data_IF_729211192287
#
_entry.id   IF_729211192287
#
_cell.length_a   1.000
_cell.length_b   1.000
_cell.length_c   1.000
_cell.angle_alpha   90.00
_cell.angle_beta   90.00
_cell.angle_gamma   90.00
#
_symmetry.space_group_name_H-M   'P 1'
#
loop_
_entity.id
_entity.type
_entity.pdbx_description
1 polymer ?
#
# COMPACT_ATOMS: atom_id res chain seq x y z
N UNK A 1 -14.97 8.31 -21.71
CA UNK A 1 -13.82 7.68 -21.72
C UNK A 1 -12.87 7.75 -20.49
N UNK A 2 -12.23 6.36 -19.50
CA UNK A 2 -12.73 5.40 -19.99
C UNK A 2 -12.93 4.01 -18.71
N UNK A 3 -13.36 3.34 -19.01
CA UNK A 3 -13.79 2.79 -17.42
C UNK A 3 -13.15 1.52 -17.33
N UNK A 4 -11.13 1.92 -17.14
CA UNK A 4 -10.58 0.28 -16.67
C UNK A 4 -10.79 -0.61 -15.85
N UNK A 5 -12.20 -1.61 -16.71
CA UNK A 5 -12.87 -2.88 -16.05
C UNK A 5 -11.91 -3.80 -16.47
N UNK A 6 -11.24 -4.42 -14.62
CA UNK A 6 -11.17 -5.35 -14.74
C UNK A 6 -10.87 -6.75 -15.37
N UNK A 7 -9.45 -6.86 -16.17
CA UNK A 7 -8.45 -7.89 -16.74
C UNK A 7 -7.48 -7.75 -16.07
N UNK A 8 -7.14 -8.74 -15.44
CA UNK A 8 -5.67 -9.11 -14.95
C UNK A 8 -4.67 -9.65 -15.81
N UNK A 9 -4.83 -8.88 -16.87
CA UNK A 9 -3.41 -9.10 -17.57
C UNK A 9 -2.25 -8.37 -16.65
N UNK A 10 -1.16 -9.10 -16.09
CA UNK A 10 -0.63 -8.21 -15.27
C UNK A 10 0.50 -7.84 -16.69
N UNK A 11 0.91 -6.59 -16.95
CA UNK A 11 1.44 -5.88 -18.00
C UNK A 11 2.90 -6.19 -17.41
N UNK A 12 3.45 -6.58 -18.52
CA UNK A 12 5.24 -6.65 -18.11
C UNK A 12 5.98 -5.50 -17.80
N UNK A 13 6.15 -5.97 -16.72
CA UNK A 13 7.07 -4.30 -15.93
C UNK A 13 8.24 -3.73 -17.69
N UNK A 14 7.85 -3.06 -17.81
CA UNK A 14 8.92 -2.64 -19.20
C UNK A 14 9.78 -1.59 -18.49
N UNK A 15 9.44 -1.26 -17.35
CA UNK A 15 10.62 -0.11 -16.61
C UNK A 15 11.01 -0.64 -15.62
N UNK A 16 12.49 -0.23 -15.44
CA UNK A 16 13.22 -0.46 -13.86
C UNK A 16 12.38 -0.02 -12.67
N UNK A 17 12.21 0.33 -12.79
CA UNK A 17 10.50 1.18 -11.33
C UNK A 17 9.58 0.42 -11.49
N UNK A 18 9.15 0.27 -12.72
CA UNK A 18 7.44 -0.60 -12.44
C UNK A 18 8.00 -2.29 -12.23
N UNK A 19 9.46 -2.41 -12.69
CA UNK A 19 9.68 -3.82 -11.88
C UNK A 19 10.46 -4.12 -10.90
N UNK A 20 10.61 -2.90 -9.83
CA UNK A 20 10.98 -3.12 -8.76
C UNK A 20 9.30 -2.40 -7.60
N UNK A 21 8.13 -2.14 -8.72
CA UNK A 21 7.04 -1.95 -7.74
C UNK A 21 6.59 -3.51 -8.28
N UNK A 22 6.71 -4.39 -8.91
CA UNK A 22 5.91 -5.49 -9.41
C UNK A 22 6.86 -6.96 -8.00
N UNK A 23 7.90 -6.51 -8.06
CA UNK A 23 8.42 -7.41 -6.76
C UNK A 23 8.36 -6.98 -5.32
N UNK A 24 7.88 -6.07 -5.11
CA UNK A 24 7.26 -5.34 -3.99
C UNK A 24 6.00 -6.16 -3.98
N UNK A 25 5.20 -5.78 -4.54
CA UNK A 25 3.53 -6.31 -4.77
C UNK A 25 3.61 -8.06 -4.95
N UNK A 26 4.45 -8.24 -5.58
CA UNK A 26 4.91 -9.95 -5.81
C UNK A 26 5.06 -10.57 -4.37
N UNK A 27 6.37 -10.12 -3.49
CA UNK A 27 6.49 -10.45 -2.49
C UNK A 27 5.24 -10.25 -1.46
N UNK A 28 4.57 -8.89 -1.26
CA UNK A 28 3.47 -8.69 -0.27
C UNK A 28 2.04 -9.60 -1.23
N UNK A 29 2.03 -10.58 -2.18
CA UNK A 29 0.99 -11.01 -2.65
C UNK A 29 -0.34 -10.07 -3.25
N UNK A 30 0.14 -9.03 -3.79
CA UNK A 30 -0.78 -8.03 -4.07
C UNK A 30 -0.69 -7.62 -5.73
N UNK A 31 -0.23 -8.06 -6.45
CA UNK A 31 0.44 -8.14 -7.83
C UNK A 31 -1.56 -8.02 -8.56
N UNK A 32 -2.52 -8.47 -7.69
CA UNK A 32 -3.96 -7.90 -8.49
C UNK A 32 -3.83 -6.41 -8.29
N UNK A 33 -3.12 -5.38 -7.44
CA UNK A 33 -2.89 -4.48 -7.57
C UNK A 33 -2.18 -3.25 -8.65
N UNK A 34 -1.13 -4.10 -8.56
CA UNK A 34 0.13 -3.48 -9.64
C UNK A 34 -0.41 -2.79 -11.20
N UNK A 35 -1.82 -3.06 -11.95
CA UNK A 35 -2.81 -3.32 -13.18
C UNK A 35 -3.19 -1.28 -12.57
N UNK A 36 -4.01 -1.64 -11.60
CA UNK A 36 -4.01 -0.05 -10.33
C UNK A 36 -3.13 0.86 -10.09
N UNK A 37 -1.86 0.54 -10.03
CA UNK A 37 -0.65 1.42 -9.07
C UNK A 37 -0.57 1.69 -10.76
N UNK A 38 0.02 1.36 -11.80
CA UNK A 38 0.71 1.51 -13.40
C UNK A 38 -0.73 2.37 -14.05
N UNK A 39 -2.15 2.11 -13.67
CA UNK A 39 -3.16 3.36 -14.41
C UNK A 39 -3.26 4.33 -13.82
N UNK A 40 -2.52 4.33 -12.20
CA UNK A 40 -2.57 5.74 -11.35
C UNK A 40 -1.61 6.55 -11.35
N UNK A 41 -0.42 5.89 -12.52
CA UNK A 41 1.03 6.29 -12.18
C UNK A 41 1.88 6.13 -11.14
N UNK A 42 1.27 5.41 -10.32
CA UNK A 42 2.55 4.77 -9.28
C UNK A 42 3.12 3.18 -9.61
N UNK A 43 4.03 4.22 -10.51
CA UNK A 43 5.20 3.02 -11.45
C UNK A 43 6.90 2.99 -10.66
N UNK A 44 6.28 4.50 -10.03
CA UNK A 44 8.33 4.43 -8.74
C UNK A 44 7.79 4.36 -7.44
N UNK A 45 8.20 3.28 -6.48
CA UNK A 45 8.85 2.65 -5.49
C UNK A 45 9.14 3.72 -4.88
N UNK A 46 10.18 4.67 -5.16
CA UNK A 46 10.50 5.50 -4.46
C UNK A 46 9.64 7.30 -4.18
N UNK A 47 9.40 7.20 -5.54
CA UNK A 47 8.15 8.25 -5.21
C UNK A 47 6.68 7.72 -3.89
N UNK A 48 6.70 6.56 -4.20
CA UNK A 48 5.93 6.20 -3.38
C UNK A 48 6.05 5.96 -1.59
N UNK A 49 7.79 6.16 -1.57
CA UNK A 49 8.25 6.26 -0.75
C UNK A 49 8.56 7.92 0.52
N UNK A 50 8.89 8.66 -0.82
CA UNK A 50 9.14 9.90 -0.22
C UNK A 50 7.74 10.54 -0.60
N UNK A 51 6.25 9.99 -0.94
CA UNK A 51 5.07 10.46 -0.48
C UNK A 51 4.91 10.77 0.51
N UNK A 52 4.19 12.21 1.45
CA UNK A 52 3.95 12.17 2.63
C UNK A 52 2.49 11.07 3.04
N UNK A 53 2.32 11.64 3.92
CA UNK A 53 1.37 10.40 4.86
C UNK A 53 -0.02 10.91 3.96
N UNK A 54 -0.35 11.66 4.22
CA UNK A 54 -1.77 12.25 3.32
C UNK A 54 -2.04 11.95 2.04
N UNK A 55 -0.51 12.30 0.59
CA UNK A 55 -0.54 11.13 -0.32
C UNK A 55 -0.57 9.99 -0.28
N UNK A 56 0.33 9.37 0.63
CA UNK A 56 0.36 7.72 0.16
C UNK A 56 -1.36 7.28 1.31
N UNK A 57 -2.04 7.85 1.60
CA UNK A 57 -3.43 7.33 2.63
C UNK A 57 -4.36 7.81 0.92
N UNK A 58 -4.10 8.48 0.54
CA UNK A 58 -4.89 9.04 -0.99
C UNK A 58 -4.57 8.04 -1.54
N UNK A 59 -3.42 8.03 -2.55
CA UNK A 59 -2.81 6.47 -3.18
C UNK A 59 -3.75 5.82 -2.89
N UNK A 60 -3.32 5.30 -1.35
CA UNK A 60 -4.06 4.20 -1.05
C UNK A 60 -5.60 3.83 -0.93
N UNK A 61 -6.35 4.94 -1.20
CA UNK A 61 -7.46 4.91 -0.66
C UNK A 61 -7.74 4.73 -2.70
N UNK A 62 -7.59 5.56 -3.62
CA UNK A 62 -7.59 5.25 -4.51
C UNK A 62 -7.68 4.06 -5.35
N UNK A 63 -6.13 3.21 -4.84
CA UNK A 63 -6.03 1.79 -5.53
C UNK A 63 -7.20 1.04 -4.60
N UNK A 64 -8.08 1.18 -3.79
CA UNK A 64 -9.01 0.82 -2.83
C UNK A 64 -8.30 0.27 -1.96
N UNK A 65 -7.26 0.29 -1.10
CA UNK A 65 -6.69 -0.32 -0.39
C UNK A 65 -6.89 0.14 0.91
N UNK A 66 -6.72 1.13 1.17
CA UNK A 66 -7.18 2.20 2.14
C UNK A 66 -8.13 1.60 3.22
N UNK A 67 -9.19 0.58 2.20
CA UNK A 67 -10.52 0.03 3.18
C UNK A 67 -10.19 -1.37 3.66
N UNK A 68 -9.19 -1.82 3.15
CA UNK A 68 -8.37 -3.18 3.45
C UNK A 68 -7.30 -3.11 4.42
N UNK A 69 -7.36 -2.76 5.82
CA UNK A 69 -5.81 -2.53 6.49
C UNK A 69 -4.74 -3.71 6.25
N UNK A 70 -5.44 -5.36 5.91
CA UNK A 70 -4.63 -6.08 6.20
C UNK A 70 -3.83 -6.12 4.77
N UNK A 71 -3.96 -5.85 3.62
CA UNK A 71 -3.22 -5.53 2.35
C UNK A 71 -2.28 -4.32 2.63
N UNK A 72 -2.32 -3.61 3.26
CA UNK A 72 -1.83 -2.25 3.53
C UNK A 72 -0.61 -2.75 4.71
N UNK A 73 -1.42 -3.36 5.12
CA UNK A 73 0.27 -4.10 6.33
C UNK A 73 0.90 -5.09 5.78
N UNK A 74 0.31 -5.70 4.74
CA UNK A 74 1.04 -6.66 3.73
C UNK A 74 1.90 -5.92 2.64
N UNK A 75 1.71 -4.89 2.31
CA UNK A 75 2.50 -3.92 1.54
C UNK A 75 3.65 -3.06 2.55
N UNK A 76 3.39 -2.76 3.66
CA UNK A 76 4.33 -2.25 4.16
C UNK A 76 5.70 -3.41 4.64
N UNK A 77 5.05 -4.58 4.99
CA UNK A 77 5.81 -5.63 5.27
C UNK A 77 6.48 -5.73 3.75
N UNK A 78 6.19 -6.10 2.86
CA UNK A 78 6.65 -6.38 1.89
C UNK A 78 7.88 -5.08 1.51
N UNK A 79 7.67 -3.86 1.33
CA UNK A 79 8.14 -2.21 1.04
C UNK A 79 9.61 -3.05 2.51
N UNK A 80 9.15 -3.07 3.73
CA UNK A 80 10.09 -3.01 4.87
C UNK A 80 11.26 -4.14 4.33
N UNK A 81 10.94 -5.48 3.78
CA UNK A 81 11.48 -6.32 3.29
C UNK A 81 12.52 -6.15 2.01
N UNK A 82 11.73 -4.88 1.93
CA UNK A 82 12.77 -4.76 0.06
C UNK A 82 13.63 -4.37 0.61
N UNK A 83 13.74 -3.14 0.77
CA UNK A 83 14.45 -2.32 1.76
C UNK A 83 15.66 -2.93 2.69
N UNK A 84 15.17 -4.06 3.39
CA UNK A 84 16.43 -4.37 4.66
C UNK A 84 16.96 -5.57 3.96
N UNK A 85 16.55 -5.81 2.90
CA UNK A 85 17.33 -6.87 1.98
C UNK A 85 18.48 -6.14 0.51
N UNK A 86 19.54 -6.01 1.65
CA UNK A 86 20.66 -5.05 0.50
C UNK A 86 20.96 -5.90 -0.44
N UNK A 87 21.10 -6.83 -1.08
CA UNK A 87 20.67 -7.77 -2.45
C UNK A 87 20.48 -7.45 -3.56
N UNK A 88 18.99 -6.84 -3.44
CA UNK A 88 17.94 -6.77 -4.56
C UNK A 88 17.59 -5.58 -5.09
N UNK A 89 17.76 -4.02 -4.76
CA UNK A 89 17.67 -3.32 -5.56
C UNK A 89 17.22 -1.86 -5.09
N UNK A 90 17.21 -1.60 -3.47
CA UNK A 90 16.71 -0.28 -2.93
C UNK A 90 18.19 0.53 -2.14
N UNK A 91 18.24 1.96 -2.97
CA UNK A 91 19.14 2.73 -2.62
C UNK A 91 19.15 2.89 -0.82
N UNK A 92 20.36 2.99 -0.32
CA UNK A 92 20.29 2.66 1.30
C UNK A 92 19.51 3.95 1.87
N UNK A 93 19.86 4.99 1.22
CA UNK A 93 18.64 6.47 1.76
C UNK A 93 17.09 6.03 1.74
N UNK A 94 16.68 5.29 0.82
CA UNK A 94 15.20 4.74 0.95
C UNK A 94 15.02 3.81 1.81
N UNK A 95 15.99 3.15 2.63
CA UNK A 95 15.90 2.12 4.08
C UNK A 95 15.53 3.22 4.91
N UNK A 96 15.87 4.31 5.32
CA UNK A 96 15.32 5.21 6.74
C UNK A 96 13.88 5.51 6.11
N UNK A 97 13.50 5.90 4.71
CA UNK A 97 12.52 6.50 4.31
C UNK A 97 11.59 5.60 4.55
N UNK A 98 11.94 3.84 3.86
CA UNK A 98 10.43 3.06 4.02
C UNK A 98 10.45 2.73 5.65
N UNK A 99 11.31 2.39 6.19
CA UNK A 99 10.99 2.80 7.70
C UNK A 99 10.13 3.66 8.57
N UNK A 100 9.99 4.97 8.13
CA UNK A 100 9.35 5.92 8.73
C UNK A 100 7.95 5.78 7.89
N UNK A 101 7.94 5.88 6.85
CA UNK A 101 6.56 5.06 6.26
C UNK A 101 5.83 4.01 6.51
N UNK A 102 6.56 3.13 6.41
CA UNK A 102 5.84 1.69 7.55
C UNK A 102 5.71 2.19 8.94
N UNK A 103 5.83 3.00 9.69
CA UNK A 103 6.01 2.97 11.34
C UNK A 103 4.47 4.44 11.14
N UNK A 104 4.42 5.10 10.36
CA UNK A 104 3.00 5.69 10.10
C UNK A 104 2.05 5.06 9.02
N UNK A 105 2.13 4.20 8.46
CA UNK A 105 1.17 3.12 7.54
C UNK A 105 1.01 2.20 9.06
N UNK A 106 1.37 1.80 9.69
CA UNK A 106 1.54 1.00 10.82
C UNK A 106 -0.03 1.70 12.12
N UNK A 107 0.58 3.03 12.58
CA UNK A 107 -0.01 3.87 13.52
C UNK A 107 -1.62 4.57 12.61
N UNK A 108 -1.38 4.58 11.01
CA UNK A 108 -2.97 4.88 9.97
C UNK A 108 -3.31 3.80 10.05
N UNK A 109 -3.13 2.74 10.11
CA UNK A 109 -4.14 1.40 10.39
C UNK A 109 -4.78 0.94 11.71
N UNK A 110 -4.08 1.33 12.87
CA UNK A 110 -4.72 1.31 14.26
C UNK A 110 -4.92 2.23 14.32
N UNK A 111 -5.13 3.50 13.89
CA UNK A 111 -6.16 4.45 14.01
C UNK A 111 -7.45 4.24 13.54
N UNK A 112 -7.62 3.24 12.63
CA UNK A 112 -8.51 2.81 11.37
C UNK A 112 -9.48 2.44 12.41
N UNK A 113 -8.65 0.49 12.86
CA UNK A 113 -9.55 -0.38 13.79
C UNK A 113 -9.74 0.46 14.90
N UNK A 114 -9.29 1.16 15.88
CA UNK A 114 -9.38 1.58 16.99
C UNK A 114 -11.17 2.83 16.51
N UNK A 115 -11.66 2.97 15.57
CA UNK A 115 -12.88 4.29 14.62
C UNK A 115 -13.61 2.76 14.09
N UNK A 116 -13.40 1.54 13.99
CA UNK A 116 -14.38 0.66 13.77
C UNK A 116 -14.73 -0.33 14.76
N UNK A 117 -14.15 -0.47 15.67
CA UNK A 117 -14.63 -1.14 17.14
C UNK A 117 -15.43 -0.01 18.07
N UNK A 118 -15.13 1.40 18.38
CA UNK A 118 -16.60 2.00 18.92
C UNK A 118 -17.52 2.40 18.12
N UNK A 119 -17.91 2.15 16.83
CA UNK A 119 -18.83 2.60 16.59
C UNK A 119 -20.17 1.05 16.62
N UNK A 120 -19.45 0.05 16.67
CA UNK A 120 -20.39 -1.30 17.20
C UNK A 120 -20.56 -1.40 18.48
N UNK A 121 -19.77 -0.17 19.68
CA UNK A 121 -20.57 -0.50 20.95
C UNK A 121 -21.75 0.65 21.11
N UNK A 122 -22.84 0.24 20.35
CA UNK A 122 -24.04 1.07 20.82
C UNK A 122 -24.08 0.27 21.79
N UNK A 123 -24.71 0.20 23.03
CA UNK A 123 -25.47 -0.35 24.15
C UNK A 123 -27.16 -0.95 23.13
N UNK A 124 -27.29 -2.10 22.84
CA UNK A 124 -28.55 -2.45 22.88
C UNK A 124 -29.04 -2.29 24.02
N UNK A 125 -30.20 -1.00 24.30
CA UNK A 125 -30.32 -0.82 25.67
C UNK A 125 -32.02 -1.13 24.75
N UNK A 126 -32.74 -2.58 25.60
CA UNK A 126 -33.74 -3.24 25.87
C UNK A 126 -34.49 -2.09 26.17
N UNK A 127 -35.76 -1.51 25.70
CA UNK A 127 -36.67 -1.15 26.97
C UNK A 127 -37.05 -2.22 27.85
N UNK A 128 -38.13 -1.66 28.92
CA UNK A 128 -38.09 -2.66 29.42
C UNK A 128 -40.02 -3.43 29.03
#
# INVERSE_FOLDING_TARGET
>A
MGRCHKIAMTSQPTNESELQLYRVLQRANLLSYYDTFICQGGDDVQQLCEAGEEEFLEIMALVGMASKPLHVRRLQKALQEWVNNPGNTGPAFLAAQVQHVAARISLAVQGLHTKQQSLQKRPVRFPP
#
